data_IF_735865355232
#
_entry.id   IF_735865355232
#
_cell.length_a   1.000
_cell.length_b   1.000
_cell.length_c   1.000
_cell.angle_alpha   90.00
_cell.angle_beta   90.00
_cell.angle_gamma   90.00
#
_symmetry.space_group_name_H-M   'P 1'
#
loop_
_entity.id
_entity.type
_entity.pdbx_description
1 polymer ?
#
# COMPACT_ATOMS: atom_id res chain seq x y z
N UNK A 1 23.03 -0.22 -38.00
CA UNK A 1 21.99 0.28 -37.38
C UNK A 1 21.15 -0.11 -36.86
N UNK A 2 21.53 -1.09 -35.02
CA UNK A 2 20.29 -1.56 -34.98
C UNK A 2 20.68 -1.65 -33.10
N UNK A 3 19.88 0.01 -32.77
CA UNK A 3 19.47 0.46 -31.50
C UNK A 3 18.00 0.60 -30.80
N UNK A 4 17.43 -0.17 -30.66
CA UNK A 4 16.06 -0.23 -29.83
C UNK A 4 15.78 -1.58 -29.21
N UNK A 5 15.95 -1.78 -28.13
CA UNK A 5 15.78 -2.92 -27.79
C UNK A 5 15.93 -2.46 -26.36
N UNK A 6 14.73 -1.35 -25.48
CA UNK A 6 15.06 -0.74 -24.22
C UNK A 6 14.01 0.05 -23.31
N UNK A 7 12.41 0.33 -24.46
CA UNK A 7 11.91 0.84 -24.36
C UNK A 7 10.40 0.30 -24.13
N UNK A 8 10.46 -0.68 -22.60
CA UNK A 8 9.13 -1.28 -22.10
C UNK A 8 9.57 -1.42 -20.89
N UNK A 9 10.51 -1.25 -20.09
CA UNK A 9 10.65 -0.98 -18.38
C UNK A 9 10.53 0.14 -17.42
N UNK A 10 10.40 1.11 -18.26
CA UNK A 10 10.53 2.55 -17.39
C UNK A 10 8.91 3.02 -16.80
N UNK A 11 8.06 2.47 -17.04
CA UNK A 11 6.88 2.93 -17.08
C UNK A 11 5.63 2.64 -15.95
N UNK A 12 6.62 1.69 -15.41
CA UNK A 12 5.51 1.12 -13.81
C UNK A 12 6.43 2.05 -12.88
N UNK A 13 7.68 2.64 -12.77
CA UNK A 13 8.10 2.98 -11.17
C UNK A 13 8.09 4.47 -11.42
N UNK A 14 8.03 5.12 -11.84
CA UNK A 14 7.68 6.40 -12.13
C UNK A 14 6.20 6.73 -11.58
N UNK A 15 5.04 5.57 -11.26
CA UNK A 15 4.06 5.75 -11.33
C UNK A 15 4.06 5.61 -9.87
N UNK A 16 4.68 4.48 -9.33
CA UNK A 16 4.54 3.99 -7.76
C UNK A 16 5.28 5.24 -6.97
N UNK A 17 6.25 5.63 -7.32
CA UNK A 17 6.67 6.59 -6.62
C UNK A 17 6.01 7.86 -6.02
N UNK A 18 5.27 8.59 -6.87
CA UNK A 18 4.65 9.22 -7.40
C UNK A 18 3.09 9.26 -5.98
N UNK A 19 2.84 7.94 -6.41
CA UNK A 19 1.76 7.37 -5.72
C UNK A 19 1.34 7.42 -4.43
N UNK A 20 3.32 7.27 -3.78
CA UNK A 20 3.57 6.91 -2.59
C UNK A 20 4.11 8.75 -2.32
N UNK A 21 4.37 9.03 -2.73
CA UNK A 21 4.64 10.56 -2.10
C UNK A 21 2.69 11.72 -2.35
N UNK A 22 2.05 11.11 -2.90
CA UNK A 22 0.59 11.36 -2.65
C UNK A 22 0.25 10.99 -1.57
N UNK A 23 0.47 10.13 -1.59
CA UNK A 23 -0.19 9.07 0.45
C UNK A 23 0.97 9.61 1.08
N UNK A 24 1.76 9.63 1.39
CA UNK A 24 2.51 10.39 2.15
C UNK A 24 2.17 11.72 2.41
N UNK A 25 2.09 12.66 1.57
CA UNK A 25 1.42 13.79 1.88
C UNK A 25 0.02 14.05 2.60
N UNK A 26 -1.20 13.16 1.66
CA UNK A 26 -2.65 13.11 2.74
C UNK A 26 -2.56 12.24 3.82
N UNK A 27 -1.65 11.24 4.17
CA UNK A 27 -1.11 10.61 5.44
C UNK A 27 -0.69 11.86 6.69
N UNK A 28 0.26 12.54 5.92
CA UNK A 28 1.37 13.30 6.76
C UNK A 28 0.34 15.17 7.62
N UNK A 29 -1.39 15.16 6.84
CA UNK A 29 -1.59 16.12 7.30
C UNK A 29 -2.36 15.62 8.65
N UNK A 30 -2.36 14.25 8.85
CA UNK A 30 -3.50 13.65 9.73
C UNK A 30 -2.62 13.22 10.93
N UNK A 31 -3.20 13.01 12.20
CA UNK A 31 -2.21 12.24 13.42
C UNK A 31 -3.13 11.14 13.22
N UNK A 32 -1.96 9.87 13.42
CA UNK A 32 -2.16 8.56 13.32
C UNK A 32 -3.21 7.68 13.92
N UNK A 33 -4.09 8.11 14.51
CA UNK A 33 -5.46 7.29 14.85
C UNK A 33 -6.63 8.23 14.11
N UNK A 34 -6.49 9.25 13.74
CA UNK A 34 -7.26 9.39 12.89
C UNK A 34 -7.34 9.34 11.24
N UNK A 35 -5.68 9.27 11.04
CA UNK A 35 -5.16 8.19 9.70
C UNK A 35 -6.19 6.61 10.28
N UNK A 36 -6.13 5.98 10.57
CA UNK A 36 -6.30 4.54 11.35
C UNK A 36 -7.93 4.62 11.04
N UNK A 37 -8.57 5.83 11.97
CA UNK A 37 -10.52 5.28 11.74
C UNK A 37 -10.66 5.89 10.24
N UNK A 38 -10.20 6.71 9.37
CA UNK A 38 -10.26 7.05 8.09
C UNK A 38 -9.85 5.82 7.17
N UNK A 39 -9.15 5.68 7.34
CA UNK A 39 -8.83 3.87 6.51
C UNK A 39 -9.69 2.79 6.90
N UNK A 40 -9.86 2.29 8.27
CA UNK A 40 -10.83 1.39 8.23
C UNK A 40 -12.35 1.79 7.94
N UNK A 41 -12.60 3.18 7.73
CA UNK A 41 -13.79 3.40 6.97
C UNK A 41 -13.70 3.08 6.03
N UNK A 42 -13.12 3.41 5.00
CA UNK A 42 -12.81 2.90 3.81
C UNK A 42 -12.58 2.05 3.28
N UNK A 43 -12.11 0.98 4.07
CA UNK A 43 -11.37 -0.86 4.18
C UNK A 43 -12.36 -1.90 4.52
N UNK A 44 -13.06 -0.94 5.14
CA UNK A 44 -14.34 -1.95 6.32
C UNK A 44 -15.28 -2.80 5.21
N UNK A 45 -15.23 -4.00 5.48
CA UNK A 45 -16.41 -5.16 4.92
C UNK A 45 -15.18 -5.79 3.77
N UNK A 46 -13.91 -5.74 3.76
CA UNK A 46 -13.08 -6.12 2.08
C UNK A 46 -12.17 -7.06 2.72
N UNK A 47 -12.12 -7.85 3.81
CA UNK A 47 -11.49 -8.60 4.47
C UNK A 47 -10.03 -8.07 4.76
N UNK A 48 -9.75 -6.54 4.96
CA UNK A 48 -8.46 -5.80 5.14
C UNK A 48 -8.42 -5.95 7.10
N UNK A 49 -7.42 -5.94 7.18
CA UNK A 49 -7.31 -5.74 8.99
C UNK A 49 -6.40 -4.47 9.32
N UNK A 50 -6.51 -3.90 10.09
CA UNK A 50 -5.47 -3.13 9.79
C UNK A 50 -5.45 -2.78 11.93
N UNK A 51 -3.80 -2.42 12.14
CA UNK A 51 -2.77 -2.07 13.52
C UNK A 51 -2.27 -1.02 13.62
N UNK A 52 -2.86 -0.58 14.42
CA UNK A 52 -1.87 0.84 14.94
C UNK A 52 -1.08 0.21 16.35
N UNK A 53 -0.04 0.39 15.82
CA UNK A 53 1.12 0.07 16.85
C UNK A 53 1.81 1.75 17.26
N UNK A 54 1.16 2.81 18.08
CA UNK A 54 1.95 3.96 18.49
C UNK A 54 1.73 4.96 17.02
N UNK A 55 3.21 5.04 16.53
CA UNK A 55 3.32 5.95 15.11
C UNK A 55 3.40 4.59 14.45
N UNK A 56 3.05 3.55 14.46
CA UNK A 56 2.97 2.96 12.94
C UNK A 56 1.64 2.62 12.70
N UNK A 57 1.01 2.47 11.58
CA UNK A 57 0.10 1.72 11.10
C UNK A 57 0.24 0.97 9.82
N UNK A 58 0.01 -0.36 10.18
CA UNK A 58 0.09 -1.66 9.01
C UNK A 58 -1.23 -1.61 8.86
N UNK A 59 -1.19 -2.13 7.11
CA UNK A 59 -2.95 -2.55 6.70
C UNK A 59 -2.41 -3.68 6.13
N UNK A 60 -3.07 -4.71 6.37
CA UNK A 60 -2.81 -6.35 6.12
C UNK A 60 -4.01 -6.76 5.20
N UNK A 61 -4.04 -7.88 4.61
CA UNK A 61 -5.09 -8.31 3.74
C UNK A 61 -4.76 -9.65 3.52
N UNK A 62 -5.78 -10.79 3.02
CA UNK A 62 -5.94 -12.01 3.28
C UNK A 62 -5.40 -12.35 1.39
N UNK A 63 -4.21 -12.55 1.07
CA UNK A 63 -3.52 -13.39 0.01
C UNK A 63 -3.44 -14.51 -0.16
N UNK A 64 -4.05 -15.12 -1.23
CA UNK A 64 -4.14 -17.09 -1.65
C UNK A 64 -2.96 -16.67 -2.73
N UNK A 65 -1.93 -18.05 -1.83
CA UNK A 65 -0.73 -17.90 -2.96
C UNK A 65 -1.33 -18.61 -4.79
N UNK A 66 -1.02 -17.55 -5.71
CA UNK A 66 -1.51 -17.84 -7.20
C UNK A 66 -0.84 -19.67 -7.39
N UNK A 67 -1.58 -19.99 -8.08
CA UNK A 67 -1.01 -21.25 -9.04
C UNK A 67 -1.71 -22.93 -8.27
N UNK A 68 -1.97 -23.88 -9.36
CA UNK A 68 -2.89 -24.89 -9.57
C UNK A 68 -2.87 -26.03 -8.08
N UNK A 69 -1.64 -25.25 -7.25
CA UNK A 69 -1.84 -26.26 -5.42
C UNK A 69 -2.70 -24.71 -4.31
N UNK A 70 -2.62 -23.68 -5.00
CA UNK A 70 -3.13 -22.35 -4.48
C UNK A 70 -4.56 -22.48 -3.73
N UNK A 71 -5.32 -23.28 -4.33
CA UNK A 71 -6.62 -23.87 -3.96
C UNK A 71 -6.28 -24.53 -2.51
N UNK A 72 -5.56 -25.81 -2.53
CA UNK A 72 -5.37 -26.53 -1.28
C UNK A 72 -4.59 -25.82 -0.04
N UNK A 73 -4.48 -24.43 -0.46
CA UNK A 73 -3.61 -23.02 0.41
C UNK A 73 -3.78 -22.83 1.59
N UNK A 74 -3.92 -22.28 2.44
CA UNK A 74 -4.66 -21.41 3.26
C UNK A 74 -4.30 -20.12 3.03
N UNK A 75 -5.16 -19.06 2.85
CA UNK A 75 -4.99 -17.86 2.49
C UNK A 75 -4.05 -17.35 4.05
N UNK A 76 -2.85 -16.45 3.55
CA UNK A 76 -1.93 -15.85 4.61
C UNK A 76 -2.37 -14.06 4.80
N UNK A 77 -1.83 -13.82 5.81
CA UNK A 77 -1.60 -12.13 6.18
C UNK A 77 -0.43 -12.13 5.77
N UNK A 78 -1.03 -10.97 4.82
CA UNK A 78 0.33 -10.25 3.87
C UNK A 78 -0.31 -8.81 4.49
N UNK A 79 1.11 -7.88 4.87
CA UNK A 79 1.12 -6.26 5.31
C UNK A 79 1.28 -6.05 3.59
N UNK A 80 0.08 -5.52 3.22
CA UNK A 80 0.20 -4.68 2.06
C UNK A 80 0.65 -3.24 2.06
N UNK A 81 0.47 -2.24 3.33
CA UNK A 81 0.73 -1.01 3.20
C UNK A 81 1.53 -0.82 4.71
N UNK A 82 2.68 -0.18 4.97
CA UNK A 82 2.84 0.16 6.53
C UNK A 82 3.26 2.14 6.09
N UNK A 83 2.37 2.40 7.00
CA UNK A 83 2.91 4.21 7.52
C UNK A 83 3.14 3.63 8.89
N UNK A 84 4.85 4.94 8.62
CA UNK A 84 5.37 4.94 9.60
C UNK A 84 4.98 6.48 10.03
N UNK A 85 4.58 7.22 10.80
CA UNK A 85 4.78 8.87 11.28
C UNK A 85 6.34 8.79 11.77
N UNK A 86 7.08 9.91 11.60
CA UNK A 86 8.22 10.19 11.95
C UNK A 86 8.25 12.49 12.05
N UNK A 87 9.02 12.83 13.35
CA UNK A 87 8.97 14.04 13.21
C UNK A 87 8.97 15.21 12.03
N UNK A 88 9.31 14.42 10.60
CA UNK A 88 8.87 15.24 9.81
C UNK A 88 7.78 15.05 8.88
N UNK A 89 7.29 14.06 9.37
CA UNK A 89 6.10 13.86 8.31
C UNK A 89 5.86 11.90 8.28
N UNK A 90 4.96 11.39 7.38
CA UNK A 90 5.46 9.92 7.20
C UNK A 90 5.90 9.14 5.91
N UNK A 91 6.45 8.41 6.32
CA UNK A 91 7.25 7.50 6.00
C UNK A 91 6.51 6.72 5.26
N UNK A 92 6.55 5.47 3.86
CA UNK A 92 6.42 4.04 3.60
C UNK A 92 7.47 3.47 3.46
N UNK A 93 7.96 2.55 3.98
CA UNK A 93 8.69 1.72 3.64
C UNK A 93 8.32 0.70 2.11
N UNK A 94 9.38 0.72 1.11
CA UNK A 94 9.13 0.44 -0.27
C UNK A 94 9.10 -1.30 -0.21
N UNK A 95 9.59 -1.70 0.60
CA UNK A 95 9.32 -3.19 1.04
C UNK A 95 8.20 -3.37 1.67
N UNK A 96 7.17 -2.88 2.31
CA UNK A 96 5.76 -2.91 2.76
C UNK A 96 4.84 -2.03 2.01
N UNK A 97 4.96 -1.97 0.72
CA UNK A 97 4.14 -1.25 -0.02
C UNK A 97 3.53 -1.76 -1.02
N UNK A 98 2.01 -3.04 -1.12
CA UNK A 98 2.08 -3.61 -2.42
C UNK A 98 1.26 -2.43 -3.60
N UNK A 99 2.08 -2.28 -4.68
CA UNK A 99 1.53 -1.74 -5.63
C UNK A 99 -0.11 -1.41 -6.33
N UNK A 100 -0.31 -2.40 -6.56
CA UNK A 100 -1.56 -2.92 -6.30
C UNK A 100 -2.54 -2.37 -5.87
N UNK A 101 -2.09 -2.46 -4.31
CA UNK A 101 -3.04 -2.27 -3.20
C UNK A 101 -3.00 -0.56 -2.96
N UNK A 102 -1.54 0.48 -2.94
CA UNK A 102 -1.65 1.23 -3.19
C UNK A 102 -2.54 2.27 -3.97
N UNK A 103 -2.53 1.72 -5.59
CA UNK A 103 -3.26 2.31 -6.66
C UNK A 103 -4.61 2.13 -5.81
N UNK A 104 -5.42 0.93 -5.73
CA UNK A 104 -7.00 0.54 -5.54
C UNK A 104 -7.56 1.62 -4.10
N UNK A 105 -6.31 2.18 -3.05
CA UNK A 105 -6.19 2.55 -2.36
C UNK A 105 -6.70 4.28 -2.76
N UNK A 106 -5.46 4.64 -3.49
CA UNK A 106 -5.46 5.88 -3.84
C UNK A 106 -6.73 6.25 -4.48
N UNK A 107 -7.42 5.58 -5.56
CA UNK A 107 -8.76 6.00 -6.15
C UNK A 107 -9.91 5.50 -5.00
N UNK A 108 -9.52 4.58 -4.00
CA UNK A 108 -10.75 5.20 -3.14
C UNK A 108 -10.81 6.41 -1.90
N UNK A 109 -9.84 6.99 -2.17
CA UNK A 109 -9.40 8.17 -0.92
C UNK A 109 -9.69 8.95 -2.31
N UNK A 110 -9.85 9.14 -3.35
CA UNK A 110 -9.81 10.15 -4.35
C UNK A 110 -8.71 11.42 -4.10
N UNK A 111 -7.70 10.87 -3.81
CA UNK A 111 -6.48 11.84 -4.02
C UNK A 111 -5.55 11.55 -5.20
#
# INVERSE_FOLDING_TARGET
MAEDRGRSSRMGIHGMDNQLQGLRRWAGRRAMPRLYTELALHLAGEGYELELEGEVLSIFGLRRPKGPLGRLRRARRECLLRLVRQDDGVSIPEDAADPSFVAELLERLRV
#
